data_IF_961363252412
#
_entry.id   IF_961363252412
#
_cell.length_a   1.000
_cell.length_b   1.000
_cell.length_c   1.000
_cell.angle_alpha   90.00
_cell.angle_beta   90.00
_cell.angle_gamma   90.00
#
_symmetry.space_group_name_H-M   'P 1'
#
loop_
_entity.id
_entity.type
_entity.pdbx_description
1 polymer ?
#
# COMPACT_ATOMS: atom_id res chain seq x y z
N UNK A 1 -11.11 4.06 -5.57
CA UNK A 1 -11.56 2.69 -6.67
C UNK A 1 -12.63 2.29 -6.19
N UNK A 2 -13.37 2.64 -7.40
CA UNK A 2 -15.16 1.38 -6.91
C UNK A 2 -14.14 -0.07 -7.18
N UNK A 3 -15.02 -0.84 -6.59
CA UNK A 3 -14.63 -2.05 -5.67
C UNK A 3 -15.60 -2.96 -5.65
N UNK A 4 -17.50 -1.83 -5.64
CA UNK A 4 -18.12 -2.18 -5.01
C UNK A 4 -19.05 -3.58 -5.82
N UNK A 5 -18.70 -4.22 -7.05
CA UNK A 5 -19.27 -5.35 -7.35
C UNK A 5 -18.48 -6.60 -6.76
N UNK A 6 -17.63 -6.29 -6.33
CA UNK A 6 -16.92 -7.28 -5.13
C UNK A 6 -17.16 -7.10 -3.82
N UNK A 7 -16.86 -8.73 -3.48
CA UNK A 7 -17.07 -8.31 -1.72
C UNK A 7 -15.83 -8.55 -1.01
N UNK A 8 -15.40 -7.83 0.18
CA UNK A 8 -14.12 -7.18 0.74
C UNK A 8 -13.28 -8.36 0.85
N UNK A 9 -13.55 -9.38 1.09
CA UNK A 9 -12.23 -10.85 1.00
C UNK A 9 -11.78 -11.11 -0.74
N UNK A 10 -12.95 -11.06 -1.70
CA UNK A 10 -12.97 -10.88 -3.40
C UNK A 10 -11.83 -9.75 -3.42
N UNK A 11 -11.44 -8.69 -2.76
CA UNK A 11 -10.58 -7.75 -3.38
C UNK A 11 -9.07 -7.73 -2.07
N UNK A 12 -7.80 -8.01 -2.96
CA UNK A 12 -6.45 -7.81 -2.69
C UNK A 12 -5.60 -6.74 -3.15
N UNK A 13 -4.75 -6.28 -2.14
CA UNK A 13 -4.32 -5.15 -2.28
C UNK A 13 -2.74 -5.43 -1.85
N UNK A 14 -1.51 -5.25 -2.94
CA UNK A 14 -0.32 -5.32 -2.45
C UNK A 14 0.63 -4.70 -2.69
N UNK A 15 2.00 -4.61 -2.45
CA UNK A 15 2.97 -4.40 -3.22
C UNK A 15 3.80 -5.30 -3.83
N UNK A 16 4.34 -5.02 -4.91
CA UNK A 16 5.35 -5.62 -5.77
C UNK A 16 6.29 -5.05 -5.78
N UNK A 17 7.77 -4.70 -5.50
CA UNK A 17 8.70 -3.94 -5.66
C UNK A 17 8.24 -2.02 -5.37
N UNK A 18 8.17 -1.23 -6.29
CA UNK A 18 7.11 -0.35 -6.39
C UNK A 18 6.56 0.06 -7.32
N UNK A 19 5.52 -1.13 -6.98
CA UNK A 19 3.80 -1.16 -8.00
C UNK A 19 2.94 -1.25 -6.80
N UNK A 20 1.90 -0.78 -6.82
CA UNK A 20 0.71 -0.53 -6.09
C UNK A 20 -0.06 -1.51 -6.60
N UNK A 21 -0.23 -3.11 -6.22
CA UNK A 21 -1.01 -4.02 -6.95
C UNK A 21 -2.87 -3.41 -6.07
N UNK A 22 -3.66 -4.02 -6.74
CA UNK A 22 -5.07 -3.96 -6.57
C UNK A 22 -5.68 -5.04 -7.32
N UNK A 23 -5.73 -6.27 -6.71
CA UNK A 23 -6.86 -7.19 -7.39
C UNK A 23 -8.31 -7.26 -7.06
N UNK A 24 -9.35 -8.06 -7.97
CA UNK A 24 -10.57 -8.52 -7.24
C UNK A 24 -10.81 -9.41 -8.21
N UNK A 25 -10.95 -10.65 -7.72
CA UNK A 25 -12.04 -11.64 -8.18
C UNK A 25 -13.08 -12.25 -7.33
N UNK A 26 -14.36 -12.51 -8.31
CA UNK A 26 -15.56 -12.98 -8.03
C UNK A 26 -15.36 -14.10 -8.99
N UNK A 27 -16.28 -15.48 -8.29
CA UNK A 27 -16.17 -16.74 -8.67
C UNK A 27 -17.72 -16.80 -8.41
N UNK A 28 -18.91 -17.13 -9.33
CA UNK A 28 -20.10 -17.70 -9.35
C UNK A 28 -20.61 -18.95 -10.09
N UNK A 29 -21.16 -19.99 -9.10
CA UNK A 29 -21.61 -21.08 -9.53
C UNK A 29 -22.97 -21.78 -9.62
N UNK A 30 -23.39 -21.70 -10.96
CA UNK A 30 -25.02 -22.14 -10.20
C UNK A 30 -24.78 -23.13 -11.26
N UNK A 31 -26.05 -24.02 -11.29
CA UNK A 31 -26.74 -25.58 -11.06
C UNK A 31 -26.51 -25.95 -12.62
N UNK A 32 -26.43 -24.50 -13.20
CA UNK A 32 -26.61 -24.33 -15.35
C UNK A 32 -25.39 -23.37 -15.72
N UNK A 33 -24.69 -22.77 -14.86
CA UNK A 33 -23.56 -21.67 -15.03
C UNK A 33 -23.27 -21.10 -14.40
N UNK A 34 -21.99 -20.44 -14.85
CA UNK A 34 -20.17 -20.07 -14.73
C UNK A 34 -20.28 -18.79 -14.86
N UNK A 35 -20.02 -17.72 -13.94
CA UNK A 35 -19.56 -16.69 -14.23
C UNK A 35 -18.15 -16.16 -13.15
N UNK A 36 -17.37 -15.70 -14.27
CA UNK A 36 -16.37 -15.23 -13.27
C UNK A 36 -15.47 -13.86 -13.97
N UNK A 37 -15.41 -12.69 -12.68
CA UNK A 37 -15.59 -11.20 -12.92
C UNK A 37 -13.93 -11.35 -12.15
N UNK A 38 -12.95 -10.60 -13.12
CA UNK A 38 -11.67 -10.49 -12.30
C UNK A 38 -11.54 -8.65 -12.85
N UNK A 39 -10.65 -8.53 -12.22
CA UNK A 39 -9.26 -6.67 -12.49
C UNK A 39 -8.25 -7.09 -12.00
N UNK A 40 -7.36 -6.38 -12.64
CA UNK A 40 -5.73 -6.08 -12.11
C UNK A 40 -5.63 -4.34 -12.18
N UNK A 41 -5.41 -3.54 -11.39
CA UNK A 41 -5.05 -2.09 -11.45
C UNK A 41 -3.69 -1.98 -10.55
N UNK A 42 -2.64 -1.97 -11.70
CA UNK A 42 -1.10 -1.32 -11.13
C UNK A 42 -1.13 0.11 -11.09
N UNK A 43 -0.22 0.78 -10.21
CA UNK A 43 0.24 2.07 -9.72
C UNK A 43 1.79 1.88 -9.71
N UNK A 44 2.47 2.40 -10.25
CA UNK A 44 4.08 2.84 -10.18
C UNK A 44 4.00 4.14 -8.58
N UNK A 45 4.22 3.56 -7.41
CA UNK A 45 4.54 4.21 -6.47
C UNK A 45 5.71 5.30 -6.78
N UNK A 46 5.64 6.46 -6.40
CA UNK A 46 6.86 7.47 -6.34
C UNK A 46 7.86 7.00 -5.74
N UNK A 47 9.34 7.08 -5.38
CA UNK A 47 10.27 6.62 -4.85
C UNK A 47 10.25 6.80 -3.67
N UNK A 48 9.72 7.75 -3.42
CA UNK A 48 9.31 8.79 -1.57
C UNK A 48 8.31 8.11 -0.73
N UNK A 49 7.87 6.95 -1.56
CA UNK A 49 6.46 6.56 -0.39
C UNK A 49 6.72 5.16 0.60
N UNK A 50 6.82 5.37 1.95
CA UNK A 50 6.79 5.07 2.78
C UNK A 50 5.88 3.63 2.76
N UNK A 51 6.48 2.27 2.13
CA UNK A 51 5.96 1.34 1.76
C UNK A 51 4.96 0.61 2.54
N UNK A 52 5.26 0.39 4.09
CA UNK A 52 5.01 0.23 5.40
C UNK A 52 4.44 0.87 5.75
N UNK A 53 3.66 2.40 5.63
CA UNK A 53 3.08 2.64 6.31
C UNK A 53 1.48 3.22 5.02
N UNK A 54 1.64 2.09 3.88
CA UNK A 54 0.23 1.97 2.92
C UNK A 54 -1.00 1.68 3.82
N UNK A 55 -1.71 2.27 3.57
CA UNK A 55 -2.94 1.85 4.71
C UNK A 55 -4.55 2.06 3.34
N UNK A 56 -4.53 0.14 2.72
CA UNK A 56 -5.93 -0.05 2.40
C UNK A 56 -7.46 0.80 3.48
N UNK A 57 -8.11 1.05 2.94
CA UNK A 57 -9.24 1.62 3.44
C UNK A 57 -10.54 1.78 2.40
N UNK A 58 -11.65 0.33 2.39
CA UNK A 58 -12.99 -0.32 2.49
C UNK A 58 -13.83 0.83 3.05
N UNK A 59 -14.93 1.29 2.26
CA UNK A 59 -16.22 2.15 2.92
C UNK A 59 -17.14 1.13 2.66
N UNK A 60 -18.47 1.19 3.58
CA UNK A 60 -19.41 0.23 3.06
C UNK A 60 -20.44 0.77 2.16
N UNK A 61 -20.02 1.64 1.05
CA UNK A 61 -20.20 1.61 -0.22
C UNK A 61 -19.34 1.16 -1.28
N UNK A 62 -17.97 0.13 -0.88
CA UNK A 62 -17.50 -0.20 -1.96
C UNK A 62 -16.27 0.58 -2.65
N UNK A 63 -16.05 2.07 -1.93
CA UNK A 63 -15.24 2.30 -2.17
C UNK A 63 -13.97 2.21 -1.82
N UNK A 64 -12.15 1.62 -2.01
CA UNK A 64 -11.49 1.66 -1.82
C UNK A 64 -10.70 2.56 -2.05
N UNK A 65 -10.04 3.38 -0.75
CA UNK A 65 -9.10 4.65 -0.55
C UNK A 65 -7.57 3.94 -0.52
N UNK A 66 -6.75 4.09 -0.77
CA UNK A 66 -5.26 3.53 -0.54
C UNK A 66 -4.50 5.02 -0.32
N UNK A 67 -3.89 5.23 0.90
CA UNK A 67 -3.14 5.86 1.23
C UNK A 67 -1.62 5.44 1.60
N UNK A 68 -0.97 6.44 0.42
CA UNK A 68 0.46 6.13 0.40
C UNK A 68 1.42 7.82 0.69
N UNK A 69 1.39 7.40 2.58
CA UNK A 69 2.45 8.87 2.44
C UNK A 69 3.98 8.18 2.49
N UNK A 70 4.20 9.75 2.01
CA UNK A 70 5.98 10.50 1.91
C UNK A 70 6.87 9.24 3.16
N UNK A 71 8.01 8.67 3.12
CA UNK A 71 8.84 8.53 3.57
C UNK A 71 9.18 9.51 4.41
N UNK A 72 9.82 9.30 5.62
CA UNK A 72 10.76 10.74 6.44
C UNK A 72 12.06 11.46 5.12
N UNK A 73 11.27 12.50 5.09
CA UNK A 73 12.32 13.11 4.82
C UNK A 73 13.28 13.58 6.01
N UNK A 74 14.91 13.16 4.88
CA UNK A 74 15.62 13.48 6.23
C UNK A 74 15.80 14.39 6.58
N UNK A 75 15.23 15.34 7.54
CA UNK A 75 16.00 16.72 7.74
C UNK A 75 17.56 16.45 8.26
N UNK A 76 17.69 17.56 7.51
CA UNK A 76 19.48 17.32 7.99
C UNK A 76 19.44 17.62 9.36
N UNK A 77 20.17 16.34 10.26
CA UNK A 77 20.43 16.41 11.50
C UNK A 77 22.17 16.98 11.91
N UNK A 78 22.33 17.97 12.72
CA UNK A 78 23.07 18.78 12.86
C UNK A 78 24.04 17.65 13.86
N UNK A 79 25.07 17.16 13.62
CA UNK A 79 25.44 16.02 14.63
C UNK A 79 26.90 17.29 15.43
N UNK A 80 26.86 17.43 16.78
CA UNK A 80 27.54 18.27 17.25
C UNK A 80 29.08 16.99 17.40
N UNK A 81 30.10 17.57 16.85
CA UNK A 81 31.30 17.22 17.51
C UNK A 81 31.65 17.42 19.27
N UNK A 82 32.10 16.45 19.71
CA UNK A 82 32.57 16.89 20.89
C UNK A 82 33.74 16.28 20.99
N UNK A 83 34.80 17.05 21.50
CA UNK A 83 36.15 16.82 22.28
C UNK A 83 35.97 15.52 22.93
N UNK A 84 37.04 14.50 22.48
CA UNK A 84 37.18 13.47 23.46
C UNK A 84 38.13 13.73 24.81
N UNK A 85 37.87 12.76 25.99
CA UNK A 85 38.08 13.87 27.27
C UNK A 85 39.92 13.06 27.66
N UNK A 86 40.25 14.29 27.63
CA UNK A 86 42.19 14.30 27.92
C UNK A 86 42.37 13.88 28.97
N UNK A 87 43.04 12.63 28.64
CA UNK A 87 43.70 11.67 29.49
C UNK A 87 45.20 12.30 29.74
N UNK A 88 45.01 13.33 31.05
CA UNK A 88 46.11 14.34 31.91
C UNK A 88 47.01 13.03 32.47
N UNK A 89 48.15 12.59 31.96
CA UNK A 89 49.28 12.11 32.98
C UNK A 89 50.52 12.96 33.20
#
# INVERSE_FOLDING_TARGET
LDVSHFRPEEVNVHVEGHELIVEGKQEQKDANSYMQRSFIRRWTLPEDVNLEAIRPQLNDKGHLTIEAPKGPSVQRINIPIVSAPSTTH
#
